data_IF_937955868366
#
_entry.id   IF_937955868366
#
_cell.length_a   1.000
_cell.length_b   1.000
_cell.length_c   1.000
_cell.angle_alpha   90.00
_cell.angle_beta   90.00
_cell.angle_gamma   90.00
#
_symmetry.space_group_name_H-M   'P 1'
#
loop_
_entity.id
_entity.type
_entity.pdbx_description
1 polymer ?
#
# COMPACT_ATOMS: atom_id res chain seq x y z
N UNK A 1 -3.04 -35.80 1.34
CA UNK A 1 -4.38 -34.68 0.83
C UNK A 1 -5.01 -33.88 2.31
N UNK A 2 -5.60 -32.97 1.82
CA UNK A 2 -5.69 -31.83 3.01
C UNK A 2 -7.50 -32.53 3.02
N UNK A 3 -7.92 -32.58 4.31
CA UNK A 3 -9.30 -33.04 4.84
C UNK A 3 -10.29 -32.43 3.87
N UNK A 4 -11.31 -32.75 3.37
CA UNK A 4 -12.45 -32.38 2.88
C UNK A 4 -12.94 -30.85 4.03
N UNK A 5 -12.68 -31.12 5.26
CA UNK A 5 -12.95 -29.77 6.58
C UNK A 5 -11.83 -28.39 6.02
N UNK A 6 -11.05 -29.12 5.90
CA UNK A 6 -9.70 -28.32 5.43
C UNK A 6 -9.74 -27.35 4.13
N UNK A 7 -10.01 -28.14 2.99
CA UNK A 7 -10.33 -27.30 2.17
C UNK A 7 -11.64 -26.43 1.85
N UNK A 8 -13.03 -26.65 2.46
CA UNK A 8 -13.86 -25.97 2.81
C UNK A 8 -13.09 -24.83 3.29
N UNK A 9 -12.46 -25.09 4.59
CA UNK A 9 -12.42 -23.71 5.32
C UNK A 9 -11.34 -22.82 4.63
N UNK A 10 -10.36 -23.44 3.63
CA UNK A 10 -9.46 -22.71 3.07
C UNK A 10 -10.16 -21.72 1.73
N UNK A 11 -10.68 -22.39 1.22
CA UNK A 11 -12.23 -21.79 0.46
C UNK A 11 -12.37 -20.72 0.80
N UNK A 12 -13.08 -20.77 2.19
CA UNK A 12 -13.90 -19.39 2.62
C UNK A 12 -13.31 -18.20 3.14
N UNK A 13 -11.42 -18.67 3.42
CA UNK A 13 -10.52 -17.99 3.89
C UNK A 13 -9.93 -17.24 2.73
N UNK A 14 -9.95 -17.74 1.23
CA UNK A 14 -9.24 -17.33 0.31
C UNK A 14 -10.13 -15.88 -0.40
N UNK A 15 -11.82 -16.09 -0.47
CA UNK A 15 -12.55 -15.27 -0.95
C UNK A 15 -12.49 -14.18 -0.50
N UNK A 16 -12.70 -14.51 1.44
CA UNK A 16 -12.58 -12.99 2.27
C UNK A 16 -11.13 -12.71 1.94
N UNK A 17 -9.71 -13.28 1.64
CA UNK A 17 -8.61 -12.63 1.68
C UNK A 17 -8.35 -12.09 0.24
N UNK A 18 -9.01 -12.83 -0.81
CA UNK A 18 -8.80 -12.12 -2.54
C UNK A 18 -9.26 -10.64 -2.07
N UNK A 19 -10.46 -9.78 -1.75
CA UNK A 19 -10.70 -8.68 -1.57
C UNK A 19 -9.81 -8.00 -1.38
N UNK A 20 -9.50 -7.77 0.25
CA UNK A 20 -8.35 -7.32 0.66
C UNK A 20 -7.05 -7.39 0.14
N UNK A 21 -6.66 -8.37 -0.76
CA UNK A 21 -5.50 -8.27 -1.74
C UNK A 21 -5.75 -7.61 -3.15
N UNK A 22 -6.82 -7.97 -3.58
CA UNK A 22 -7.25 -6.66 -4.83
C UNK A 22 -7.36 -5.47 -4.29
N UNK A 23 -7.73 -5.04 -3.25
CA UNK A 23 -7.67 -3.84 -3.06
C UNK A 23 -6.44 -2.81 -2.37
N UNK A 24 -5.84 -3.98 -1.64
CA UNK A 24 -4.37 -3.57 -1.80
C UNK A 24 -3.34 -3.30 -2.58
N UNK A 25 -3.51 -4.30 -3.98
CA UNK A 25 -2.28 -4.29 -4.89
C UNK A 25 -3.27 -2.99 -5.80
N UNK A 26 -4.44 -2.98 -6.28
CA UNK A 26 -5.03 -1.60 -6.56
C UNK A 26 -4.53 -0.47 -6.09
N UNK A 27 -4.43 -0.35 -5.15
CA UNK A 27 -3.94 1.55 -4.07
C UNK A 27 -2.61 1.14 -4.32
N UNK A 28 -1.89 0.39 -4.41
CA UNK A 28 -0.40 0.12 -5.04
C UNK A 28 -0.12 0.70 -6.61
N UNK A 29 -0.91 0.23 -7.04
CA UNK A 29 -0.44 0.45 -8.47
C UNK A 29 -0.79 1.88 -9.16
N UNK A 30 -2.05 2.43 -7.88
CA UNK A 30 -2.42 4.15 -7.85
C UNK A 30 -1.29 4.63 -7.53
N UNK A 31 -0.75 4.60 -7.06
CA UNK A 31 0.19 4.97 -6.14
C UNK A 31 1.71 4.86 -7.17
N UNK A 32 1.80 4.00 -7.36
CA UNK A 32 2.89 3.54 -8.27
C UNK A 32 2.78 4.60 -9.65
N UNK A 33 1.54 4.64 -10.00
CA UNK A 33 1.59 5.53 -11.45
C UNK A 33 0.82 7.12 -11.29
N UNK A 34 0.98 7.79 -9.97
CA UNK A 34 0.57 9.21 -9.46
C UNK A 34 2.31 9.56 -9.46
N UNK A 35 3.43 8.23 -8.58
CA UNK A 35 4.90 8.51 -8.72
C UNK A 35 5.20 8.62 -10.35
N UNK A 36 4.86 7.68 -10.92
CA UNK A 36 5.14 8.12 -12.57
C UNK A 36 5.10 9.13 -13.22
N UNK A 37 3.79 9.94 -12.95
CA UNK A 37 3.35 10.92 -13.69
C UNK A 37 4.08 11.83 -12.82
N UNK A 38 5.06 12.06 -11.69
CA UNK A 38 5.85 13.15 -11.38
C UNK A 38 5.48 14.11 -10.35
N UNK A 39 4.20 13.73 -10.48
CA UNK A 39 3.04 14.53 -9.58
C UNK A 39 3.41 14.46 -7.99
N UNK A 40 3.95 15.31 -7.07
CA UNK A 40 4.54 14.66 -5.99
C UNK A 40 3.38 14.78 -4.77
N UNK A 41 2.55 16.20 -5.35
CA UNK A 41 1.59 16.39 -4.44
C UNK A 41 0.46 15.63 -4.57
N UNK A 42 0.17 14.91 -5.59
CA UNK A 42 -0.65 13.47 -5.94
C UNK A 42 -0.32 12.27 -4.86
N UNK A 43 1.15 12.42 -4.75
CA UNK A 43 1.67 10.97 -4.72
C UNK A 43 1.77 10.81 -2.59
N UNK A 44 1.42 12.06 -2.25
CA UNK A 44 1.44 11.46 -0.96
C UNK A 44 0.16 11.12 -0.08
N UNK A 45 -0.99 12.22 -0.69
CA UNK A 45 -2.07 11.21 -0.52
C UNK A 45 -2.28 9.90 -0.94
N UNK A 46 -1.78 9.53 -1.88
CA UNK A 46 -1.97 7.98 -2.75
C UNK A 46 -0.91 6.96 -2.20
N UNK A 47 0.08 7.40 -1.42
CA UNK A 47 0.87 6.77 -0.35
C UNK A 47 0.03 6.41 0.97
N UNK A 48 -0.72 7.12 1.22
CA UNK A 48 -1.45 7.13 2.72
C UNK A 48 -2.58 6.28 2.28
N UNK A 49 -3.38 6.16 1.53
CA UNK A 49 -4.37 5.40 0.89
C UNK A 49 -3.98 3.92 0.47
N UNK A 50 -2.46 4.06 0.19
CA UNK A 50 -2.08 2.36 0.01
C UNK A 50 -1.50 1.91 1.41
N UNK A 51 -0.66 3.09 2.51
CA UNK A 51 -0.07 2.48 3.13
C UNK A 51 -1.33 1.84 4.09
N UNK A 52 -2.71 2.77 4.31
CA UNK A 52 -3.78 2.62 4.90
C UNK A 52 -4.43 1.00 5.06
N UNK A 53 -4.42 1.10 3.29
CA UNK A 53 -5.11 -0.74 2.68
C UNK A 53 -3.76 -1.85 2.63
N UNK A 54 -2.91 -1.68 3.11
CA UNK A 54 -1.82 -2.52 3.47
C UNK A 54 -1.84 -3.20 4.76
N UNK A 55 -2.02 -2.12 5.86
CA UNK A 55 -2.02 -2.73 7.01
C UNK A 55 -3.27 -3.04 7.36
N UNK A 56 -4.59 -2.68 6.77
CA UNK A 56 -5.66 -3.40 6.72
C UNK A 56 -5.25 -4.74 6.37
N UNK A 57 -4.77 -5.40 5.11
CA UNK A 57 -4.26 -6.06 4.70
C UNK A 57 -3.70 -7.39 5.27
N UNK A 58 -2.72 -6.49 6.43
CA UNK A 58 -2.09 -7.40 7.02
C UNK A 58 -2.44 -7.51 8.32
N UNK A 59 -3.33 -7.16 8.95
CA UNK A 59 -4.16 -7.42 10.19
C UNK A 59 -5.15 -8.75 10.30
N UNK A 60 -5.64 -8.86 8.67
CA UNK A 60 -6.68 -9.78 8.01
C UNK A 60 -5.71 -10.93 7.56
N UNK A 61 -4.38 -11.36 8.05
CA UNK A 61 -3.31 -11.86 7.46
C UNK A 61 -3.25 -12.50 5.91
N UNK A 62 -4.15 -11.37 5.15
CA UNK A 62 -4.28 -11.68 3.69
C UNK A 62 -2.72 -10.87 2.63
N UNK A 63 -1.51 -10.81 3.55
CA UNK A 63 -0.23 -10.30 3.50
C UNK A 63 -0.11 -10.16 4.54
N UNK A 64 1.50 -11.36 4.47
CA UNK A 64 2.58 -11.08 5.59
C UNK A 64 2.92 -9.41 6.33
N UNK A 65 3.23 -9.29 7.02
CA UNK A 65 3.72 -7.74 8.01
C UNK A 65 4.52 -7.56 7.36
N UNK A 66 5.49 -7.92 7.15
CA UNK A 66 6.86 -7.76 6.40
C UNK A 66 6.64 -7.20 4.83
N UNK A 67 6.12 -8.18 3.99
CA UNK A 67 5.45 -7.67 2.81
C UNK A 67 5.05 -6.38 2.69
N UNK A 68 3.36 -6.32 3.68
CA UNK A 68 3.53 -4.72 3.93
C UNK A 68 4.39 -3.55 3.76
N UNK A 69 5.03 -4.07 4.58
CA UNK A 69 6.23 -2.87 5.36
C UNK A 69 7.42 -2.82 4.12
N UNK A 70 7.56 -3.83 3.42
CA UNK A 70 8.07 -3.59 2.18
C UNK A 70 7.95 -3.04 1.23
N UNK A 71 6.45 -3.17 0.86
CA UNK A 71 6.01 -1.69 0.13
C UNK A 71 5.74 -0.81 -0.18
N UNK A 72 5.43 -0.57 1.45
CA UNK A 72 5.35 0.87 2.13
C UNK A 72 6.90 1.41 1.90
N UNK A 73 8.24 1.03 2.44
CA UNK A 73 9.47 1.16 1.94
C UNK A 73 9.84 1.95 0.68
N UNK A 74 8.98 0.67 -0.15
CA UNK A 74 9.30 0.90 -1.37
C UNK A 74 9.14 1.99 -2.21
N UNK A 75 7.61 2.10 -2.01
CA UNK A 75 6.96 3.15 -2.29
C UNK A 75 7.68 4.67 -1.54
N UNK A 76 8.21 5.06 -0.38
CA UNK A 76 8.13 6.05 -0.08
C UNK A 76 9.63 5.96 -0.38
N UNK A 77 10.90 5.47 -0.59
CA UNK A 77 12.04 5.49 -1.63
C UNK A 77 11.54 6.41 -3.03
N UNK A 78 10.67 5.41 -3.77
CA UNK A 78 10.26 6.36 -5.08
C UNK A 78 9.88 7.48 -4.74
N UNK A 79 9.25 8.05 -4.05
CA UNK A 79 8.93 9.29 -3.53
C UNK A 79 10.24 10.52 -3.37
N UNK A 80 10.96 9.24 -2.39
CA UNK A 80 12.07 10.52 -1.85
C UNK A 80 13.17 10.67 -3.00
N UNK A 81 12.95 9.85 -4.27
CA UNK A 81 14.06 10.05 -5.52
C UNK A 81 13.77 11.22 -6.32
N UNK A 82 12.42 11.12 -6.39
CA UNK A 82 11.91 12.23 -6.96
C UNK A 82 12.51 13.93 -6.29
N UNK A 83 13.44 13.64 -5.85
CA UNK A 83 13.85 15.00 -4.93
C UNK A 83 12.65 15.68 -3.69
N UNK A 84 13.37 15.98 -2.89
CA UNK A 84 12.43 16.43 -1.79
C UNK A 84 10.93 17.44 -2.48
N UNK A 85 10.13 17.44 -2.54
CA UNK A 85 9.51 18.85 -2.19
C UNK A 85 10.01 19.59 -1.68
N UNK A 86 10.83 20.78 -2.07
CA UNK A 86 11.80 21.35 -1.08
C UNK A 86 10.59 22.15 -0.12
N UNK A 87 10.84 22.02 1.10
CA UNK A 87 9.50 22.68 2.01
C UNK A 87 9.68 24.20 1.60
N UNK A 88 8.58 24.47 1.45
CA UNK A 88 7.74 25.57 1.17
C UNK A 88 8.49 26.43 2.48
N UNK A 89 9.48 27.15 2.42
CA UNK A 89 10.37 27.99 3.56
C UNK A 89 8.88 28.71 4.14
N UNK A 90 8.74 28.51 5.37
CA UNK A 90 8.20 29.59 6.44
C UNK A 90 8.54 31.16 5.92
N UNK A 91 7.55 31.72 5.23
CA UNK A 91 7.85 32.97 4.57
C UNK A 91 8.51 33.66 6.16
N UNK A 92 9.15 34.18 6.28
CA UNK A 92 9.70 34.69 7.35
C UNK A 92 9.14 36.27 6.99
N UNK A 93 8.16 36.83 8.07
CA UNK A 93 7.32 37.25 8.25
C UNK A 93 7.06 37.28 9.90
N UNK A 94 7.72 38.45 10.24
CA UNK A 94 7.56 39.35 12.17
C UNK A 94 7.81 38.71 12.99
#
# INVERSE_FOLDING_TARGET
>A
MPSAKSLRVSQRRAVRNKAFRTAAKTRVVAARRAISSGQRQEAEPALARAASALDRAATKGSVHRNTAARRKSRLARQINRLGPASPEAPPGTA
#
